data_IF_597960675992
#
_entry.id   IF_597960675992
#
_cell.length_a   1.000
_cell.length_b   1.000
_cell.length_c   1.000
_cell.angle_alpha   90.00
_cell.angle_beta   90.00
_cell.angle_gamma   90.00
#
_symmetry.space_group_name_H-M   'P 1'
#
loop_
_entity.id
_entity.type
_entity.pdbx_description
1 polymer ?
#
# COMPACT_ATOMS: atom_id res chain seq x y z
N UNK A 1 15.25 -25.14 -8.96
CA UNK A 1 15.08 -24.10 -8.47
C UNK A 1 15.28 -23.19 -8.54
N UNK A 2 13.90 -22.27 -8.93
CA UNK A 2 14.54 -21.07 -10.08
C UNK A 2 14.67 -19.91 -9.10
N UNK A 3 14.64 -18.51 -9.74
CA UNK A 3 15.49 -17.24 -8.96
C UNK A 3 14.73 -16.78 -8.33
N UNK A 4 13.53 -16.98 -8.43
CA UNK A 4 11.94 -16.33 -8.32
C UNK A 4 12.08 -16.83 -6.49
N UNK A 5 12.59 -18.32 -6.61
CA UNK A 5 12.05 -18.62 -5.29
C UNK A 5 13.01 -17.92 -3.83
N UNK A 6 14.22 -18.05 -4.22
CA UNK A 6 15.35 -17.18 -3.30
C UNK A 6 14.73 -15.62 -3.08
N UNK A 7 14.29 -15.27 -4.29
CA UNK A 7 13.40 -13.86 -3.85
C UNK A 7 12.34 -13.86 -2.97
N UNK A 8 11.49 -14.59 -3.15
CA UNK A 8 10.52 -14.82 -2.11
C UNK A 8 10.93 -15.48 -0.72
N UNK A 9 11.52 -16.06 -0.81
CA UNK A 9 12.40 -16.12 0.63
C UNK A 9 13.22 -14.91 1.29
N UNK A 10 13.89 -14.35 0.71
CA UNK A 10 14.34 -13.08 0.96
C UNK A 10 13.39 -12.50 1.53
N UNK A 11 12.18 -12.33 0.66
CA UNK A 11 11.06 -11.13 1.43
C UNK A 11 10.38 -12.07 2.61
N UNK A 12 10.66 -13.33 2.75
CA UNK A 12 9.52 -14.19 4.03
C UNK A 12 10.70 -13.63 5.17
N UNK A 13 11.77 -13.41 5.25
CA UNK A 13 12.86 -12.46 6.13
C UNK A 13 13.14 -11.31 6.25
N UNK A 14 11.62 -10.78 6.22
CA UNK A 14 12.06 -8.89 6.03
C UNK A 14 13.04 -8.20 7.44
N UNK A 15 12.85 -9.28 8.66
CA UNK A 15 13.53 -8.64 9.93
C UNK A 15 14.91 -8.85 9.90
N UNK A 16 15.56 -9.75 8.63
CA UNK A 16 16.45 -9.80 8.39
C UNK A 16 17.31 -8.23 8.11
N UNK A 17 18.50 -8.48 8.64
CA UNK A 17 19.26 -7.29 8.29
C UNK A 17 19.44 -6.22 6.86
N UNK A 18 19.66 -7.27 5.70
CA UNK A 18 19.65 -6.92 4.96
C UNK A 18 18.26 -6.68 4.70
N UNK A 19 17.32 -7.13 4.98
CA UNK A 19 15.29 -6.82 4.58
C UNK A 19 15.42 -5.49 5.06
N UNK A 20 16.13 -5.26 6.21
CA UNK A 20 15.53 -4.21 7.64
C UNK A 20 16.63 -2.25 6.52
N UNK A 21 17.85 -2.98 5.75
CA UNK A 21 18.04 -1.56 5.65
C UNK A 21 17.91 -1.59 4.20
N UNK A 22 17.53 -2.47 3.49
CA UNK A 22 16.98 -2.34 1.90
C UNK A 22 15.25 -1.36 2.05
N UNK A 23 14.66 -2.06 2.63
CA UNK A 23 13.08 -1.33 3.45
C UNK A 23 13.73 0.26 3.85
N UNK A 24 14.42 0.15 4.81
CA UNK A 24 14.81 1.53 5.48
C UNK A 24 15.11 2.46 4.02
N UNK A 25 15.95 2.04 3.00
CA UNK A 25 16.25 3.52 2.31
C UNK A 25 15.46 3.12 1.07
N UNK A 26 14.90 2.16 0.81
CA UNK A 26 13.40 2.85 -0.10
C UNK A 26 12.05 3.67 0.78
N UNK A 27 11.85 3.11 1.81
CA UNK A 27 10.98 4.07 2.20
C UNK A 27 11.51 5.28 2.91
N UNK A 28 13.04 5.36 2.71
CA UNK A 28 13.41 7.01 2.71
C UNK A 28 13.05 7.81 1.12
N UNK A 29 13.11 7.36 -0.01
CA UNK A 29 12.83 7.62 -1.06
C UNK A 29 11.66 7.61 -1.39
N UNK A 30 10.63 7.13 -0.85
CA UNK A 30 9.25 6.95 -1.09
C UNK A 30 8.55 7.91 -0.24
N UNK A 31 9.32 8.86 0.40
CA UNK A 31 8.56 9.83 1.38
C UNK A 31 8.95 10.99 0.29
N UNK A 32 9.85 11.34 -0.01
CA UNK A 32 10.14 12.20 -1.10
C UNK A 32 9.34 12.07 -2.03
N UNK A 33 8.72 11.31 -2.68
CA UNK A 33 7.76 10.86 -3.49
C UNK A 33 6.64 11.33 -3.51
N UNK A 34 5.87 11.67 -4.70
CA UNK A 34 4.21 11.94 -4.50
C UNK A 34 3.29 10.97 -3.85
N UNK A 35 2.69 11.39 -3.44
CA UNK A 35 1.60 10.09 -2.40
C UNK A 35 1.42 8.61 -3.51
N UNK A 36 1.01 9.43 -4.98
CA UNK A 36 1.26 8.16 -5.92
C UNK A 36 1.79 9.01 -7.04
N UNK A 37 2.58 7.64 -7.42
CA UNK A 37 3.31 7.85 -8.81
C UNK A 37 3.34 6.61 -9.63
N UNK A 38 3.66 6.94 -10.81
CA UNK A 38 4.33 5.34 -11.83
C UNK A 38 5.77 4.85 -11.16
N UNK A 39 5.72 3.67 -11.27
CA UNK A 39 6.87 2.96 -10.80
C UNK A 39 7.58 2.45 -12.09
N UNK A 40 8.44 2.34 -12.58
CA UNK A 40 9.29 1.92 -13.88
C UNK A 40 9.16 0.33 -13.86
N UNK A 41 9.14 0.00 -13.00
CA UNK A 41 9.48 -1.87 -12.81
C UNK A 41 8.99 -1.98 -11.49
N UNK A 42 8.48 -3.19 -11.15
CA UNK A 42 7.43 -3.77 -9.76
C UNK A 42 9.02 -3.88 -8.78
N UNK A 43 9.03 -3.02 -8.21
CA UNK A 43 10.15 -3.22 -6.86
C UNK A 43 10.19 -5.06 -6.18
N UNK A 44 8.79 -5.96 -6.30
CA UNK A 44 9.14 -7.01 -6.23
C UNK A 44 8.54 -7.49 -7.64
N UNK A 45 9.39 -8.02 -8.35
CA UNK A 45 9.09 -9.34 -9.68
C UNK A 45 8.16 -10.67 -9.06
N UNK A 46 8.91 -10.95 -8.43
CA UNK A 46 8.65 -12.42 -7.68
C UNK A 46 6.76 -12.28 -7.50
N UNK A 47 6.35 -11.28 -6.80
CA UNK A 47 4.96 -11.31 -5.88
C UNK A 47 4.20 -10.72 -6.84
N UNK A 48 4.78 -9.82 -7.76
CA UNK A 48 3.78 -8.85 -8.71
C UNK A 48 3.70 -10.14 -10.09
N UNK A 49 4.20 -11.26 -10.67
CA UNK A 49 4.05 -11.83 -11.58
C UNK A 49 3.09 -13.11 -10.82
N UNK A 50 3.22 -13.34 -9.69
CA UNK A 50 2.06 -14.27 -8.96
C UNK A 50 0.62 -13.74 -9.07
N UNK A 51 0.97 -12.39 -8.96
CA UNK A 51 -0.78 -11.23 -8.58
C UNK A 51 -0.65 -11.19 -9.88
N UNK A 52 -0.16 -11.55 -11.32
CA UNK A 52 -0.84 -11.55 -12.92
C UNK A 52 0.01 -10.44 -13.61
N UNK A 53 0.39 -9.90 -13.10
CA UNK A 53 1.79 -9.00 -13.91
C UNK A 53 2.76 -9.56 -15.15
N UNK A 54 2.56 -9.49 -16.30
CA UNK A 54 3.35 -9.60 -17.29
C UNK A 54 3.97 -8.41 -17.58
N UNK A 55 5.59 -8.15 -17.98
CA UNK A 55 5.98 -7.36 -18.66
C UNK A 55 6.56 -7.28 -19.87
N UNK A 56 5.13 -7.09 -20.36
CA UNK A 56 4.45 -6.48 -21.58
C UNK A 56 3.70 -5.17 -21.42
N UNK A 57 3.87 -4.43 -23.22
CA UNK A 57 3.20 -3.42 -23.09
C UNK A 57 1.56 -3.51 -22.65
N UNK A 58 1.36 -2.39 -22.17
CA UNK A 58 -0.70 -2.49 -21.55
C UNK A 58 -0.32 -2.78 -19.96
N UNK A 59 0.91 -3.35 -19.17
CA UNK A 59 0.83 -3.37 -17.67
C UNK A 59 1.58 -2.41 -17.15
N UNK A 60 1.17 -1.59 -16.17
CA UNK A 60 1.65 -0.83 -15.70
C UNK A 60 1.85 -0.92 -14.29
N UNK A 61 2.80 -0.38 -13.27
CA UNK A 61 3.25 0.26 -12.04
C UNK A 61 2.70 0.98 -11.40
N UNK A 62 1.69 1.11 -10.22
CA UNK A 62 1.72 2.26 -9.68
C UNK A 62 1.89 2.12 -7.94
N UNK A 63 2.52 3.10 -7.81
CA UNK A 63 2.65 2.97 -5.90
C UNK A 63 2.13 4.49 -5.61
N UNK A 64 1.37 4.05 -4.57
CA UNK A 64 0.48 4.56 -3.29
C UNK A 64 0.92 4.35 -1.92
N UNK A 65 0.93 5.29 -1.12
CA UNK A 65 0.79 5.89 -0.19
C UNK A 65 -0.31 5.69 0.74
N UNK A 66 -0.76 4.79 1.79
CA UNK A 66 -2.22 5.15 2.64
C UNK A 66 -1.28 5.39 3.80
N UNK A 67 -1.70 6.34 4.55
CA UNK A 67 -1.76 6.93 6.13
C UNK A 67 -2.06 5.45 7.17
N UNK A 68 -1.54 5.35 7.81
CA UNK A 68 -1.60 4.12 9.06
C UNK A 68 -2.46 4.97 10.11
N UNK A 69 -3.23 3.77 10.89
CA UNK A 69 -3.97 4.67 11.93
C UNK A 69 -6.09 3.85 11.65
N UNK A 70 -6.15 4.34 12.58
CA UNK A 70 -8.05 4.38 12.10
C UNK A 70 -8.23 5.56 12.07
N UNK A 71 -9.67 5.49 11.61
CA UNK A 71 -10.45 5.90 10.88
C UNK A 71 -11.73 7.29 11.81
N UNK A 72 -10.58 8.48 12.38
CA UNK A 72 -11.79 9.01 13.33
C UNK A 72 -12.89 9.61 12.53
N UNK A 73 -13.97 9.34 13.49
CA UNK A 73 -15.48 9.62 12.82
C UNK A 73 -14.93 11.29 12.22
N UNK A 74 -15.53 11.68 11.38
CA UNK A 74 -15.63 13.54 10.30
C UNK A 74 -17.15 14.08 11.15
N UNK A 75 -16.70 14.49 12.73
CA UNK A 75 -17.87 15.01 13.43
C UNK A 75 -17.40 16.42 13.60
N UNK A 76 -17.65 17.77 13.59
CA UNK A 76 -17.29 19.17 14.24
C UNK A 76 -17.17 19.12 15.48
N UNK A 77 -15.59 19.70 15.91
CA UNK A 77 -15.66 19.78 17.43
C UNK A 77 -15.49 18.22 18.14
N UNK A 78 -15.54 17.00 17.54
CA UNK A 78 -15.96 16.01 17.97
C UNK A 78 -17.49 15.78 18.38
N UNK A 79 -17.86 16.63 18.47
CA UNK A 79 -19.54 16.74 19.19
C UNK A 79 -20.41 15.57 18.55
N UNK A 80 -20.99 14.56 19.09
CA UNK A 80 -21.87 13.52 18.75
C UNK A 80 -23.51 13.79 19.51
N UNK A 81 -24.40 13.50 18.64
CA UNK A 81 -26.26 14.16 18.99
C UNK A 81 -26.20 12.74 19.06
N UNK A 82 -27.40 12.38 19.97
CA UNK A 82 -28.34 10.87 20.13
C UNK A 82 -27.93 10.56 21.36
N UNK A 83 -28.33 9.22 21.09
CA UNK A 83 -27.81 7.74 22.59
C UNK A 83 -26.90 8.00 22.59
N UNK A 84 -26.05 7.51 23.73
CA UNK A 84 -24.73 7.39 24.21
C UNK A 84 -23.93 5.60 23.04
N UNK A 85 -24.68 5.05 22.40
CA UNK A 85 -24.01 3.94 22.06
C UNK A 85 -23.20 4.62 20.94
N UNK A 86 -23.99 5.60 20.22
CA UNK A 86 -23.19 6.25 18.72
C UNK A 86 -22.31 7.43 19.36
N UNK A 87 -21.76 7.64 20.43
CA UNK A 87 -21.10 8.88 20.30
C UNK A 87 -19.40 8.76 20.13
N UNK A 88 -19.11 7.02 19.42
CA UNK A 88 -17.48 6.65 19.49
C UNK A 88 -16.84 7.97 18.50
N UNK A 89 -15.82 8.18 18.50
CA UNK A 89 -15.00 9.20 17.70
C UNK A 89 -14.08 8.92 17.56
N UNK A 90 -12.88 8.38 18.04
CA UNK A 90 -11.77 8.29 18.03
C UNK A 90 -10.87 6.72 17.71
N UNK A 91 -12.04 5.71 18.58
CA UNK A 91 -11.53 4.35 19.01
C UNK A 91 -12.08 3.07 17.13
N UNK A 92 -12.94 4.29 16.24
CA UNK A 92 -13.06 3.46 15.09
C UNK A 92 -12.28 2.80 14.17
N UNK A 93 -12.43 1.56 14.01
CA UNK A 93 -11.74 1.04 12.62
C UNK A 93 -12.77 0.96 11.96
N UNK A 94 -11.97 1.43 10.36
CA UNK A 94 -12.62 1.42 9.12
C UNK A 94 -12.45 0.10 8.66
N UNK A 95 -13.52 -0.16 8.11
CA UNK A 95 -14.13 -1.30 7.92
C UNK A 95 -13.18 -2.26 6.37
N UNK A 96 -13.01 -1.45 5.57
CA UNK A 96 -12.12 -1.40 4.17
C UNK A 96 -10.87 -2.06 4.98
N UNK A 97 -9.76 -2.22 4.20
CA UNK A 97 -8.30 -2.57 4.54
C UNK A 97 -7.77 -1.40 3.89
N UNK A 98 -6.19 -1.03 3.94
CA UNK A 98 -5.74 0.01 4.06
C UNK A 98 -4.96 -0.73 2.34
N UNK A 99 -5.19 -1.80 1.76
CA UNK A 99 -4.93 -2.22 0.74
C UNK A 99 -6.35 -1.88 -0.51
N UNK A 100 -7.30 -2.04 0.24
CA UNK A 100 -8.52 -1.76 -1.00
C UNK A 100 -8.74 0.01 -0.76
N UNK A 101 -8.37 0.54 0.13
CA UNK A 101 -8.03 2.25 0.23
C UNK A 101 -6.74 2.22 -1.06
N UNK A 102 -5.60 1.66 -0.92
CA UNK A 102 -5.02 2.03 -2.04
C UNK A 102 -4.91 1.86 -3.60
N UNK A 103 -5.78 0.61 -4.02
CA UNK A 103 -6.51 0.13 -4.91
C UNK A 103 -7.70 1.24 -5.33
N UNK A 104 -8.41 1.56 -4.52
CA UNK A 104 -9.51 2.54 -5.24
C UNK A 104 -8.73 3.85 -5.29
N UNK A 105 -7.82 4.23 -4.65
CA UNK A 105 -7.43 5.56 -4.79
C UNK A 105 -6.41 5.73 -5.98
N UNK A 106 -6.00 4.46 -6.08
CA UNK A 106 -5.21 4.58 -7.96
C UNK A 106 -6.33 4.15 -8.91
N UNK A 107 -7.58 3.49 -8.51
CA UNK A 107 -8.15 3.67 -9.88
C UNK A 107 -8.76 4.95 -10.05
N UNK A 108 -9.04 5.70 -8.97
CA UNK A 108 -9.71 6.84 -8.72
C UNK A 108 -8.81 8.07 -9.82
N UNK A 109 -7.49 7.93 -9.59
CA UNK A 109 -6.48 8.59 -10.23
C UNK A 109 -5.98 8.30 -11.69
N UNK A 110 -6.16 6.99 -12.46
CA UNK A 110 -6.06 6.37 -13.40
C UNK A 110 -7.24 5.77 -13.72
N UNK A 111 -8.20 6.49 -13.96
CA UNK A 111 -9.22 6.31 -14.39
C UNK A 111 -9.73 5.56 -16.09
N UNK A 112 -8.89 5.66 -16.85
CA UNK A 112 -8.50 4.84 -17.82
C UNK A 112 -8.23 3.30 -18.00
N UNK A 113 -7.42 3.30 -17.16
CA UNK A 113 -6.93 2.32 -16.60
C UNK A 113 -7.69 1.15 -15.91
N UNK A 114 -7.22 -0.14 -15.31
CA UNK A 114 -8.20 -1.20 -14.75
C UNK A 114 -7.17 -1.84 -13.73
N UNK A 115 -7.58 -1.88 -12.86
CA UNK A 115 -6.84 -2.20 -11.24
C UNK A 115 -6.78 -3.81 -11.72
N UNK A 116 -5.81 -4.81 -11.61
CA UNK A 116 -6.32 -5.67 -11.24
C UNK A 116 -5.55 -6.36 -10.59
N UNK A 117 -4.37 -6.20 -9.62
CA UNK A 117 -4.38 -6.28 -8.17
C UNK A 117 -3.01 -5.21 -7.18
N UNK A 118 -2.87 -5.58 -6.15
CA UNK A 118 -1.91 -4.97 -5.48
C UNK A 118 -0.74 -5.76 -4.29
N UNK A 119 0.17 -4.99 -3.81
CA UNK A 119 0.47 -5.87 -2.65
C UNK A 119 1.61 -4.89 -2.22
N UNK A 120 1.93 -5.39 -1.05
CA UNK A 120 2.86 -4.05 0.08
C UNK A 120 4.23 -4.24 -0.47
N UNK A 121 4.79 -3.09 -0.22
CA UNK A 121 6.24 -3.06 -0.33
C UNK A 121 7.07 -2.64 0.43
N UNK A 122 6.31 -2.14 1.46
CA UNK A 122 7.41 -1.19 2.71
C UNK A 122 6.41 -0.46 3.90
N UNK A 123 6.95 0.01 4.66
CA UNK A 123 6.03 0.79 5.23
C UNK A 123 6.79 1.44 6.68
N UNK A 124 6.30 2.29 6.95
CA UNK A 124 6.96 3.63 8.21
C UNK A 124 6.17 3.83 9.12
N UNK A 125 6.59 4.29 9.92
CA UNK A 125 5.55 5.07 10.86
C UNK A 125 4.18 5.68 10.87
N UNK A 126 3.96 6.53 10.12
CA UNK A 126 2.81 7.16 9.54
C UNK A 126 1.97 6.62 8.03
N UNK A 127 3.01 5.64 7.28
CA UNK A 127 2.40 5.12 5.96
C UNK A 127 2.63 3.81 5.75
N UNK A 128 1.89 2.85 5.05
CA UNK A 128 2.27 2.10 4.50
C UNK A 128 2.20 1.94 2.87
N UNK A 129 3.06 1.48 2.04
CA UNK A 129 2.97 1.72 0.81
C UNK A 129 2.64 0.20 -0.09
N UNK A 130 1.96 0.79 -0.94
CA UNK A 130 1.51 -0.51 -1.90
C UNK A 130 2.05 0.00 -3.34
N UNK A 131 2.31 -1.31 -4.02
CA UNK A 131 1.96 -1.18 -5.35
C UNK A 131 0.93 -1.87 -6.52
N UNK A 132 0.29 -1.25 -7.13
CA UNK A 132 -0.74 -1.33 -7.79
C UNK A 132 -0.52 -1.83 -9.12
N UNK A 133 -0.90 -3.33 -9.53
CA UNK A 133 -0.85 -3.08 -10.84
C UNK A 133 -2.25 -2.79 -11.76
#
# INVERSE_FOLDING_TARGET
MGAYKYIQELWRKKQSDVMRFLLRVRCWQYRQLSALHRAPRPTRPDKARRLGYKAKQGYVIYRIRVRRGGRKRPVPKGATYGKPVHHGVNQLKFARSLQSVAEERAGRHCGALRVLNSYWVGEDSTYKFFEVI
#
